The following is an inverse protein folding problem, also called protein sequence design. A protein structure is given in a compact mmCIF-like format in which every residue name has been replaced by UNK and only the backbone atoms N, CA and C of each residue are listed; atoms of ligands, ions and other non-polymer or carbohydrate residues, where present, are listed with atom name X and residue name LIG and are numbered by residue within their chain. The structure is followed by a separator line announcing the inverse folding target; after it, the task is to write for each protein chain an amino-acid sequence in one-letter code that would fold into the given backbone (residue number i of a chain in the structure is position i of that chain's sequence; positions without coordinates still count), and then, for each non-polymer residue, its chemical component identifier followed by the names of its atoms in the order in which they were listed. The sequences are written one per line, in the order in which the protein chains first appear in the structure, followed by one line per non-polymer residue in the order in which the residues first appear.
data_IF_955471499339
#
_entry.id   IF_955471499339
#
_cell.length_a   1.000
_cell.length_b   1.000
_cell.length_c   1.000
_cell.angle_alpha   90.00
_cell.angle_beta   90.00
_cell.angle_gamma   90.00
#
_symmetry.space_group_name_H-M   'P 1'
#
loop_
_entity.id
_entity.type
_entity.pdbx_description
1 polymer ?
2 polymer ?
3 water ?
#
# COMPACT_ATOMS: atom_id res chain seq x y z
N UNK A 1 16.41 -27.42 18.64
CA UNK A 1 16.83 -26.04 19.04
C UNK A 1 18.29 -25.79 18.68
N UNK A 2 18.60 -25.89 17.39
CA UNK A 2 19.94 -25.67 16.89
C UNK A 2 20.46 -24.28 17.26
N UNK A 3 19.97 -23.25 16.57
CA UNK A 3 20.38 -21.88 16.83
C UNK A 3 19.37 -20.85 16.31
N UNK A 4 19.39 -19.66 16.92
CA UNK A 4 18.50 -18.58 16.51
C UNK A 4 19.37 -17.43 16.03
N UNK A 5 19.19 -17.02 14.78
CA UNK A 5 20.01 -15.95 14.20
C UNK A 5 19.30 -15.16 13.10
N UNK A 6 19.28 -13.84 13.26
CA UNK A 6 18.68 -12.96 12.27
C UNK A 6 19.81 -12.59 11.33
N UNK A 7 19.70 -13.00 10.07
CA UNK A 7 20.75 -12.72 9.11
C UNK A 7 20.58 -11.40 8.37
N UNK A 8 19.33 -11.03 8.10
CA UNK A 8 19.07 -9.80 7.37
C UNK A 8 17.60 -9.38 7.43
N UNK A 9 17.39 -8.07 7.34
CA UNK A 9 16.08 -7.47 7.37
C UNK A 9 16.00 -6.44 6.22
N UNK A 10 14.81 -6.19 5.70
CA UNK A 10 14.67 -5.24 4.61
C UNK A 10 14.69 -3.80 5.09
N UNK A 11 14.44 -3.60 6.38
CA UNK A 11 14.45 -2.24 6.95
C UNK A 11 14.59 -2.32 8.47
N UNK A 12 15.28 -1.36 9.06
CA UNK A 12 15.49 -1.32 10.50
C UNK A 12 14.80 -0.15 11.19
N UNK A 13 13.80 0.44 10.57
CA UNK A 13 13.09 1.55 11.19
C UNK A 13 11.66 1.57 10.73
N UNK A 14 10.79 2.26 11.46
CA UNK A 14 9.40 2.28 11.07
C UNK A 14 8.60 3.17 11.99
N UNK A 15 7.34 3.40 11.62
CA UNK A 15 6.43 4.23 12.39
C UNK A 15 6.19 3.71 13.80
N UNK A 16 6.07 4.62 14.76
CA UNK A 16 5.81 4.25 16.14
C UNK A 16 4.41 3.65 16.23
N UNK A 17 3.63 3.83 15.16
CA UNK A 17 2.26 3.29 15.15
C UNK A 17 2.21 1.81 14.79
N UNK A 18 3.36 1.24 14.44
CA UNK A 18 3.39 -0.16 14.06
C UNK A 18 2.78 -0.38 12.68
N UNK A 19 2.69 -1.63 12.26
CA UNK A 19 2.09 -1.90 10.96
C UNK A 19 3.03 -2.00 9.78
N UNK A 20 4.32 -1.75 9.97
CA UNK A 20 5.25 -1.85 8.85
C UNK A 20 5.64 -3.30 8.60
N UNK A 21 5.51 -3.74 7.36
CA UNK A 21 5.86 -5.11 7.01
C UNK A 21 7.37 -5.26 6.88
N UNK A 22 7.91 -6.28 7.55
CA UNK A 22 9.34 -6.53 7.56
C UNK A 22 9.63 -7.90 6.97
N UNK A 23 10.66 -7.98 6.11
CA UNK A 23 11.07 -9.26 5.55
C UNK A 23 12.32 -9.63 6.34
N UNK A 24 12.26 -10.73 7.07
CA UNK A 24 13.37 -11.15 7.93
C UNK A 24 13.98 -12.50 7.52
N UNK A 25 15.26 -12.46 7.20
CA UNK A 25 15.96 -13.68 6.77
C UNK A 25 16.75 -14.18 7.98
N UNK A 26 16.60 -15.47 8.28
CA UNK A 26 17.24 -16.08 9.45
C UNK A 26 17.77 -17.48 9.21
N UNK A 27 18.32 -18.08 10.27
CA UNK A 27 18.80 -19.46 10.14
C UNK A 27 17.54 -20.31 10.35
N UNK A 28 17.61 -21.59 10.01
CA UNK A 28 16.46 -22.47 10.16
C UNK A 28 15.71 -22.36 11.49
N UNK A 29 14.39 -22.25 11.42
CA UNK A 29 13.54 -22.16 12.60
C UNK A 29 12.37 -23.11 12.38
N UNK A 30 11.50 -23.19 13.38
CA UNK A 30 10.30 -24.04 13.33
C UNK A 30 9.12 -23.07 13.33
N UNK A 31 8.38 -23.03 12.24
CA UNK A 31 7.25 -22.10 12.10
C UNK A 31 6.24 -22.06 13.24
N UNK A 32 6.03 -23.19 13.92
CA UNK A 32 5.07 -23.24 15.03
C UNK A 32 5.72 -22.87 16.36
N UNK A 33 7.04 -22.77 16.37
CA UNK A 33 7.77 -22.47 17.59
C UNK A 33 8.79 -21.34 17.37
N UNK A 34 8.31 -20.17 17.01
CA UNK A 34 9.18 -19.04 16.77
C UNK A 34 8.40 -17.72 16.80
N UNK A 35 9.05 -16.65 17.25
CA UNK A 35 8.39 -15.35 17.30
C UNK A 35 9.42 -14.24 17.16
N UNK A 36 8.95 -13.02 16.89
CA UNK A 36 9.84 -11.87 16.76
C UNK A 36 9.50 -11.00 17.95
N UNK A 37 10.44 -10.96 18.89
CA UNK A 37 10.30 -10.26 20.16
C UNK A 37 10.94 -8.87 20.19
N UNK A 38 10.11 -7.84 20.31
CA UNK A 38 10.58 -6.45 20.37
C UNK A 38 10.70 -6.00 21.83
N UNK A 39 11.83 -5.42 22.20
CA UNK A 39 12.03 -4.97 23.57
C UNK A 39 12.73 -3.63 23.72
N UNK A 40 12.39 -2.94 24.80
CA UNK A 40 12.99 -1.66 25.12
C UNK A 40 12.88 -1.47 26.61
N UNK A 41 13.53 -0.44 27.19
CA UNK A 41 13.40 -0.29 28.65
C UNK A 41 11.93 -0.22 29.04
N UNK A 42 11.52 -1.20 29.84
CA UNK A 42 10.14 -1.29 30.29
C UNK A 42 9.13 -1.49 29.18
N UNK A 43 9.47 -2.27 28.17
CA UNK A 43 8.54 -2.50 27.07
C UNK A 43 8.87 -3.72 26.24
N UNK A 44 7.83 -4.48 25.90
CA UNK A 44 7.98 -5.66 25.07
C UNK A 44 6.75 -5.84 24.19
N UNK A 45 6.95 -6.47 23.04
CA UNK A 45 5.87 -6.71 22.10
C UNK A 45 6.38 -7.67 21.02
N UNK A 46 5.45 -8.31 20.30
CA UNK A 46 5.82 -9.26 19.27
C UNK A 46 5.44 -8.78 17.87
N UNK A 47 6.18 -9.24 16.87
CA UNK A 47 5.85 -8.89 15.51
C UNK A 47 4.60 -9.70 15.20
N UNK A 48 3.83 -9.26 14.22
CA UNK A 48 2.60 -9.94 13.85
C UNK A 48 2.74 -10.75 12.57
N UNK A 49 2.49 -12.06 12.67
CA UNK A 49 2.56 -12.97 11.51
C UNK A 49 1.93 -14.31 11.87
N UNK A 50 1.73 -15.17 10.88
CA UNK A 50 1.16 -16.48 11.13
C UNK A 50 2.12 -17.55 10.60
N UNK A 51 1.92 -18.80 10.99
CA UNK A 51 2.77 -19.88 10.53
C UNK A 51 2.91 -19.86 9.02
N UNK A 52 1.86 -19.42 8.34
CA UNK A 52 1.86 -19.36 6.88
C UNK A 52 2.83 -18.29 6.38
N UNK A 53 3.26 -17.42 7.29
CA UNK A 53 4.19 -16.34 6.92
C UNK A 53 5.67 -16.74 6.98
N UNK A 54 5.94 -17.96 7.45
CA UNK A 54 7.32 -18.43 7.55
C UNK A 54 7.55 -19.22 6.29
N UNK A 55 8.58 -18.80 5.55
CA UNK A 55 8.94 -19.38 4.26
C UNK A 55 10.16 -20.28 4.31
N UNK A 56 9.92 -21.58 4.13
CA UNK A 56 11.00 -22.57 4.14
C UNK A 56 11.80 -22.43 5.42
N UNK A 57 11.10 -22.12 6.50
CA UNK A 57 11.68 -21.96 7.82
C UNK A 57 12.97 -21.15 7.86
N UNK A 58 13.23 -20.38 6.82
CA UNK A 58 14.45 -19.59 6.80
C UNK A 58 14.17 -18.10 6.55
N UNK A 59 12.90 -17.74 6.57
CA UNK A 59 12.50 -16.35 6.38
C UNK A 59 11.11 -16.15 6.95
N UNK A 60 10.88 -14.96 7.50
CA UNK A 60 9.59 -14.61 8.07
C UNK A 60 9.19 -13.23 7.59
N UNK A 61 7.92 -13.07 7.24
CA UNK A 61 7.36 -11.79 6.82
C UNK A 61 6.38 -11.40 7.92
N UNK A 62 6.62 -10.28 8.58
CA UNK A 62 5.75 -9.86 9.66
C UNK A 62 5.55 -8.34 9.74
N UNK A 63 4.50 -7.92 10.43
CA UNK A 63 4.21 -6.50 10.61
C UNK A 63 4.72 -6.12 12.00
N UNK A 64 5.32 -4.95 12.12
CA UNK A 64 5.85 -4.48 13.40
C UNK A 64 4.72 -4.10 14.35
N UNK A 65 4.95 -4.28 15.66
CA UNK A 65 3.92 -3.92 16.64
C UNK A 65 3.97 -2.41 16.89
N UNK A 66 2.87 -1.85 17.41
CA UNK A 66 2.85 -0.42 17.68
C UNK A 66 3.82 -0.21 18.85
N UNK A 67 4.49 0.93 18.90
CA UNK A 67 5.40 1.18 20.01
C UNK A 67 4.60 1.65 21.22
N UNK A 68 5.21 1.60 22.41
CA UNK A 68 4.52 2.00 23.63
C UNK A 68 3.91 3.39 23.53
N UNK A 69 4.71 4.35 23.06
CA UNK A 69 4.25 5.73 22.93
C UNK A 69 3.87 6.08 21.49
N UNK A 70 2.57 6.25 21.23
CA UNK A 70 2.01 6.58 19.90
C UNK A 70 2.36 8.00 19.45
N UNK A 71 2.56 8.89 20.41
CA UNK A 71 2.86 10.28 20.12
C UNK A 71 4.36 10.56 20.23
N UNK A 72 5.17 9.59 19.80
CA UNK A 72 6.62 9.72 19.83
C UNK A 72 6.99 10.99 19.10
N UNK A 73 7.90 11.78 19.67
CA UNK A 73 8.31 13.04 19.06
C UNK A 73 9.75 13.00 18.57
N UNK A 74 10.42 11.87 18.80
CA UNK A 74 11.79 11.68 18.37
C UNK A 74 12.06 10.19 18.25
N UNK A 75 12.97 9.81 17.36
CA UNK A 75 13.35 8.41 17.12
C UNK A 75 13.74 7.68 18.40
N UNK A 76 13.21 6.48 18.58
CA UNK A 76 13.51 5.65 19.74
C UNK A 76 14.08 4.31 19.29
N UNK A 77 15.31 4.00 19.71
CA UNK A 77 15.93 2.73 19.33
C UNK A 77 15.50 1.62 20.27
N UNK A 78 15.14 0.48 19.70
CA UNK A 78 14.74 -0.68 20.49
C UNK A 78 15.43 -1.91 19.91
N UNK A 79 15.22 -3.05 20.55
CA UNK A 79 15.84 -4.28 20.08
C UNK A 79 14.83 -5.24 19.48
N UNK A 80 15.30 -5.97 18.49
CA UNK A 80 14.48 -6.92 17.79
C UNK A 80 15.25 -8.23 17.80
N UNK A 81 14.59 -9.31 18.18
CA UNK A 81 15.26 -10.60 18.19
C UNK A 81 14.29 -11.76 18.07
N UNK A 82 14.81 -12.89 17.61
CA UNK A 82 14.01 -14.10 17.45
C UNK A 82 13.86 -14.76 18.82
N UNK A 83 12.68 -15.28 19.09
CA UNK A 83 12.40 -15.94 20.35
C UNK A 83 11.77 -17.30 20.09
N UNK A 84 12.23 -18.31 20.83
CA UNK A 84 11.69 -19.65 20.68
C UNK A 84 10.92 -19.99 21.96
N UNK A 85 9.58 -19.96 21.91
CA UNK A 85 8.78 -20.28 23.09
C UNK A 85 9.17 -21.63 23.69
N UNK A 86 9.66 -22.52 22.83
CA UNK A 86 10.11 -23.86 23.22
C UNK A 86 10.96 -23.83 24.49
N UNK A 87 12.16 -23.28 24.39
CA UNK A 87 13.05 -23.21 25.53
C UNK A 87 13.39 -21.76 25.90
N UNK A 88 12.58 -20.83 25.40
CA UNK A 88 12.74 -19.40 25.65
C UNK A 88 14.04 -18.80 25.13
N UNK A 89 14.71 -19.51 24.23
CA UNK A 89 15.95 -19.05 23.65
C UNK A 89 15.75 -17.76 22.82
N UNK A 90 16.76 -16.90 22.82
CA UNK A 90 16.71 -15.64 22.08
C UNK A 90 17.94 -15.47 21.21
N UNK A 91 17.77 -14.88 20.03
CA UNK A 91 18.89 -14.65 19.12
C UNK A 91 19.58 -13.38 19.60
N UNK A 92 20.69 -13.04 18.97
CA UNK A 92 21.36 -11.79 19.33
C UNK A 92 20.38 -10.70 18.87
N UNK A 93 20.29 -9.61 19.63
CA UNK A 93 19.37 -8.53 19.26
C UNK A 93 19.80 -7.72 18.05
N UNK A 94 18.82 -7.18 17.34
CA UNK A 94 19.10 -6.33 16.19
C UNK A 94 18.42 -5.01 16.48
N UNK A 95 19.07 -3.91 16.15
CA UNK A 95 18.47 -2.63 16.43
C UNK A 95 17.33 -2.30 15.48
N UNK A 96 16.31 -1.65 16.02
CA UNK A 96 15.18 -1.21 15.24
C UNK A 96 14.81 0.14 15.79
N UNK A 97 14.50 1.07 14.89
CA UNK A 97 14.18 2.40 15.36
C UNK A 97 12.75 2.85 15.04
N UNK A 98 11.98 3.15 16.08
CA UNK A 98 10.61 3.64 15.92
C UNK A 98 10.69 5.14 15.67
N UNK A 99 9.82 5.65 14.80
CA UNK A 99 9.84 7.07 14.47
C UNK A 99 8.48 7.72 14.65
N UNK A 100 8.46 9.05 14.84
CA UNK A 100 7.19 9.77 15.02
C UNK A 100 6.31 9.48 13.79
N UNK A 101 5.02 9.26 14.00
CA UNK A 101 4.09 8.91 12.90
C UNK A 101 3.61 10.06 12.02
N UNK A 102 3.50 9.78 10.72
CA UNK A 102 3.07 10.78 9.76
C UNK A 102 1.66 10.50 9.21
N UNK A 103 0.70 10.41 10.12
CA UNK A 103 -0.70 10.15 9.79
C UNK A 103 -1.28 11.22 8.85
N UNK A 104 -2.16 10.80 7.93
CA UNK A 104 -2.77 11.73 6.98
C UNK A 104 -3.62 12.82 7.64
N UNK A 105 -4.71 12.41 8.28
CA UNK A 105 -5.62 13.35 8.93
C UNK A 105 -4.93 14.26 9.93
N UNK A 106 -3.90 13.74 10.61
CA UNK A 106 -3.18 14.55 11.59
C UNK A 106 -2.19 15.48 10.88
N UNK A 107 -1.59 14.97 9.80
CA UNK A 107 -0.65 15.74 9.01
C UNK A 107 -1.38 16.98 8.49
N UNK A 108 -2.67 16.79 8.16
CA UNK A 108 -3.50 17.88 7.64
C UNK A 108 -3.76 18.92 8.71
N UNK A 109 -4.06 18.46 9.92
CA UNK A 109 -4.35 19.33 11.05
C UNK A 109 -3.19 20.25 11.43
N UNK A 110 -1.97 19.71 11.42
CA UNK A 110 -0.80 20.51 11.77
C UNK A 110 -0.52 21.46 10.63
N UNK A 111 -0.87 21.05 9.42
CA UNK A 111 -0.67 21.90 8.26
C UNK A 111 -1.68 23.05 8.35
N UNK A 112 -2.86 22.75 8.89
CA UNK A 112 -3.92 23.74 9.04
C UNK A 112 -3.47 24.88 9.95
N UNK A 113 -2.94 24.52 11.11
CA UNK A 113 -2.48 25.50 12.08
C UNK A 113 -1.33 26.32 11.51
N UNK A 114 -0.36 25.63 10.93
CA UNK A 114 0.81 26.26 10.34
C UNK A 114 0.44 27.21 9.21
N UNK A 115 -0.74 27.03 8.62
CA UNK A 115 -1.17 27.87 7.50
C UNK A 115 -2.33 28.80 7.80
N UNK A 116 -2.73 28.90 9.07
CA UNK A 116 -3.85 29.76 9.43
C UNK A 116 -3.68 31.17 8.89
N UNK A 117 -2.64 31.85 9.37
CA UNK A 117 -2.37 33.22 8.95
C UNK A 117 -2.30 33.37 7.44
N UNK A 118 -1.62 32.44 6.77
CA UNK A 118 -1.50 32.50 5.31
C UNK A 118 -2.85 32.47 4.62
N UNK A 119 -3.74 31.60 5.09
CA UNK A 119 -5.07 31.45 4.50
C UNK A 119 -5.88 32.72 4.70
N UNK A 120 -5.94 33.19 5.94
CA UNK A 120 -6.68 34.40 6.28
C UNK A 120 -6.27 35.49 5.29
N UNK A 121 -4.96 35.56 5.03
CA UNK A 121 -4.41 36.55 4.13
C UNK A 121 -4.85 36.39 2.68
N UNK A 122 -4.60 35.21 2.09
CA UNK A 122 -4.97 35.00 0.70
C UNK A 122 -6.40 35.35 0.37
N UNK A 123 -7.34 35.02 1.24
CA UNK A 123 -8.73 35.36 0.94
C UNK A 123 -9.02 36.82 1.25
N UNK A 124 -8.20 37.42 2.11
CA UNK A 124 -8.35 38.83 2.46
C UNK A 124 -8.04 39.65 1.21
N UNK A 125 -6.95 39.28 0.54
CA UNK A 125 -6.49 39.97 -0.67
C UNK A 125 -7.33 39.64 -1.89
N UNK A 126 -7.96 38.46 -1.88
CA UNK A 126 -8.78 38.04 -3.00
C UNK A 126 -10.09 38.83 -3.07
N UNK A 127 -10.73 38.86 -4.24
CA UNK A 127 -12.00 39.57 -4.43
C UNK A 127 -13.10 39.03 -3.51
N UNK A 128 -12.86 37.85 -2.94
CA UNK A 128 -13.82 37.24 -2.05
C UNK A 128 -13.96 38.09 -0.80
N UNK A 129 -15.21 38.31 -0.39
CA UNK A 129 -15.53 39.12 0.78
C UNK A 129 -15.45 38.36 2.09
N UNK A 130 -16.44 37.51 2.34
CA UNK A 130 -16.46 36.72 3.56
C UNK A 130 -17.79 36.02 3.72
N UNK A 131 -17.93 35.13 4.71
CA UNK A 131 -19.19 34.41 4.94
C UNK A 131 -20.38 35.36 5.05
N UNK A 132 -21.58 34.80 5.05
CA UNK A 132 -22.80 35.62 5.15
C UNK A 132 -22.90 36.32 6.51
N UNK A 133 -23.24 37.61 6.48
CA UNK A 133 -23.38 38.39 7.71
C UNK A 133 -24.56 37.82 8.50
N UNK A 134 -24.27 37.22 9.67
CA UNK A 134 -25.27 36.61 10.56
C UNK A 134 -26.25 37.61 11.17
N UNK A 135 -27.51 37.55 10.77
CA UNK A 135 -28.52 38.45 11.32
C UNK A 135 -28.62 38.23 12.82
N UNK B 1 14.11 -31.83 -12.32
CA UNK B 1 14.77 -30.58 -11.86
C UNK B 1 13.75 -29.68 -11.15
N UNK B 2 14.18 -29.02 -10.09
CA UNK B 2 13.29 -28.13 -9.35
C UNK B 2 12.75 -27.11 -10.33
N UNK B 3 11.53 -26.65 -10.09
CA UNK B 3 10.95 -25.66 -10.97
C UNK B 3 11.24 -24.29 -10.39
N UNK B 4 11.33 -23.29 -11.26
CA UNK B 4 11.59 -21.91 -10.86
C UNK B 4 10.27 -21.26 -10.48
N UNK B 5 10.18 -20.70 -9.29
CA UNK B 5 8.94 -20.06 -8.90
C UNK B 5 9.16 -18.95 -7.87
N UNK B 6 8.62 -17.78 -8.16
CA UNK B 6 8.71 -16.63 -7.27
C UNK B 6 7.47 -16.70 -6.38
N UNK B 7 7.69 -16.93 -5.10
CA UNK B 7 6.59 -17.05 -4.14
C UNK B 7 6.11 -15.72 -3.63
N UNK B 8 7.03 -14.78 -3.40
CA UNK B 8 6.65 -13.49 -2.89
C UNK B 8 7.75 -12.45 -2.95
N UNK B 9 7.35 -11.19 -3.04
CA UNK B 9 8.30 -10.06 -3.07
C UNK B 9 7.79 -9.00 -2.09
N UNK B 10 8.70 -8.17 -1.57
CA UNK B 10 8.28 -7.13 -0.63
C UNK B 10 7.62 -5.95 -1.32
N UNK B 11 7.88 -5.77 -2.62
CA UNK B 11 7.29 -4.65 -3.33
C UNK B 11 7.23 -4.93 -4.83
N UNK B 12 6.21 -4.44 -5.50
CA UNK B 12 6.08 -4.65 -6.93
C UNK B 12 6.17 -3.40 -7.76
N UNK B 13 6.73 -2.33 -7.19
CA UNK B 13 6.88 -1.09 -7.93
C UNK B 13 8.13 -0.37 -7.49
N UNK B 14 8.64 0.49 -8.36
CA UNK B 14 9.84 1.23 -8.01
C UNK B 14 10.16 2.29 -9.04
N UNK B 15 11.14 3.12 -8.72
CA UNK B 15 11.58 4.20 -9.59
C UNK B 15 12.13 3.69 -10.91
N UNK B 16 11.87 4.43 -11.99
CA UNK B 16 12.36 4.06 -13.30
C UNK B 16 13.89 4.15 -13.30
N UNK B 17 14.44 4.84 -12.30
CA UNK B 17 15.89 4.98 -12.19
C UNK B 17 16.58 3.72 -11.68
N UNK B 18 15.81 2.75 -11.23
CA UNK B 18 16.42 1.53 -10.71
C UNK B 18 17.02 1.77 -9.35
N UNK B 19 17.65 0.76 -8.77
CA UNK B 19 18.26 0.93 -7.46
C UNK B 19 17.43 0.52 -6.26
N UNK B 20 16.18 0.13 -6.49
CA UNK B 20 15.33 -0.26 -5.38
C UNK B 20 15.63 -1.69 -4.93
N UNK B 21 15.89 -1.85 -3.64
CA UNK B 21 16.17 -3.16 -3.08
C UNK B 21 14.89 -3.97 -2.96
N UNK B 22 14.91 -5.18 -3.50
CA UNK B 22 13.74 -6.05 -3.46
C UNK B 22 14.08 -7.35 -2.74
N UNK B 23 13.20 -7.78 -1.83
CA UNK B 23 13.38 -9.05 -1.15
C UNK B 23 12.47 -10.04 -1.86
N UNK B 24 13.07 -11.09 -2.41
CA UNK B 24 12.31 -12.09 -3.15
C UNK B 24 12.39 -13.50 -2.59
N UNK B 25 11.23 -14.06 -2.27
CA UNK B 25 11.12 -15.41 -1.74
C UNK B 25 10.77 -16.33 -2.91
N UNK B 26 11.46 -17.44 -3.03
CA UNK B 26 11.23 -18.37 -4.13
C UNK B 26 11.42 -19.83 -3.71
N UNK B 27 11.22 -20.74 -4.66
CA UNK B 27 11.45 -22.15 -4.40
C UNK B 27 12.97 -22.35 -4.52
N UNK B 28 13.46 -23.50 -4.08
CA UNK B 28 14.90 -23.79 -4.11
C UNK B 28 15.61 -23.48 -5.44
N UNK B 29 16.69 -22.70 -5.37
CA UNK B 29 17.48 -22.36 -6.55
C UNK B 29 18.95 -22.65 -6.21
N UNK B 30 19.84 -22.46 -7.18
CA UNK B 30 21.27 -22.65 -7.02
C UNK B 30 21.84 -21.26 -7.20
N UNK B 31 22.51 -20.76 -6.15
CA UNK B 31 23.06 -19.40 -6.13
C UNK B 31 23.97 -18.98 -7.27
N UNK B 32 24.75 -19.89 -7.83
CA UNK B 32 25.62 -19.52 -8.95
C UNK B 32 24.93 -19.68 -10.29
N UNK B 33 23.72 -20.24 -10.29
CA UNK B 33 22.96 -20.49 -11.53
C UNK B 33 21.53 -19.94 -11.45
N UNK B 34 21.39 -18.64 -11.21
CA UNK B 34 20.07 -18.02 -11.09
C UNK B 34 20.18 -16.51 -11.32
N UNK B 35 19.13 -15.92 -11.87
CA UNK B 35 19.14 -14.47 -12.08
C UNK B 35 17.71 -13.96 -12.07
N UNK B 36 17.56 -12.65 -11.93
CA UNK B 36 16.24 -12.01 -11.91
C UNK B 36 16.19 -11.26 -13.24
N UNK B 37 15.37 -11.77 -14.14
CA UNK B 37 15.25 -11.24 -15.50
C UNK B 37 14.03 -10.32 -15.72
N UNK B 38 14.30 -9.04 -15.96
CA UNK B 38 13.23 -8.07 -16.19
C UNK B 38 13.00 -7.86 -17.70
N UNK B 39 11.75 -7.90 -18.13
CA UNK B 39 11.46 -7.66 -19.56
C UNK B 39 10.20 -6.90 -19.82
N UNK B 40 10.22 -6.20 -20.95
CA UNK B 40 9.09 -5.42 -21.39
C UNK B 40 9.19 -5.33 -22.91
N UNK B 41 8.21 -4.72 -23.58
CA UNK B 41 8.27 -4.62 -25.04
C UNK B 41 9.60 -4.00 -25.44
N UNK B 42 10.42 -4.77 -26.15
CA UNK B 42 11.71 -4.26 -26.58
C UNK B 42 12.63 -3.80 -25.46
N UNK B 43 12.66 -4.54 -24.36
CA UNK B 43 13.53 -4.20 -23.23
C UNK B 43 13.80 -5.38 -22.32
N UNK B 44 15.05 -5.52 -21.91
CA UNK B 44 15.48 -6.59 -21.02
C UNK B 44 16.55 -6.06 -20.09
N UNK B 45 16.64 -6.65 -18.90
CA UNK B 45 17.63 -6.25 -17.93
C UNK B 45 17.54 -7.20 -16.74
N UNK B 46 18.60 -7.27 -15.93
CA UNK B 46 18.56 -8.17 -14.78
C UNK B 46 18.75 -7.44 -13.46
N UNK B 47 18.22 -8.04 -12.41
CA UNK B 47 18.37 -7.44 -11.10
C UNK B 47 19.83 -7.54 -10.72
N UNK B 48 20.25 -6.72 -9.77
CA UNK B 48 21.64 -6.74 -9.33
C UNK B 48 21.79 -7.39 -7.96
N UNK B 49 22.63 -8.41 -7.87
CA UNK B 49 22.91 -9.10 -6.61
C UNK B 49 24.11 -10.03 -6.77
N UNK B 50 24.70 -10.47 -5.67
CA UNK B 50 25.83 -11.38 -5.70
C UNK B 50 25.37 -12.69 -5.07
N UNK B 51 26.20 -13.72 -5.13
CA UNK B 51 25.83 -15.01 -4.57
C UNK B 51 25.56 -14.88 -3.08
N UNK B 52 26.37 -14.08 -2.39
CA UNK B 52 26.19 -13.88 -0.96
C UNK B 52 24.76 -13.38 -0.73
N UNK B 53 24.15 -12.80 -1.76
CA UNK B 53 22.79 -12.28 -1.62
C UNK B 53 21.68 -13.32 -1.74
N UNK B 54 22.03 -14.58 -2.01
CA UNK B 54 21.05 -15.64 -2.10
C UNK B 54 21.03 -16.37 -0.76
N UNK B 55 19.91 -16.25 -0.05
CA UNK B 55 19.74 -16.81 1.27
C UNK B 55 19.22 -18.24 1.31
N UNK B 56 20.05 -19.15 1.81
CA UNK B 56 19.66 -20.55 1.90
C UNK B 56 18.94 -21.01 0.66
N UNK B 57 19.38 -20.49 -0.50
CA UNK B 57 18.84 -20.83 -1.81
C UNK B 57 17.33 -20.71 -1.98
N UNK B 58 16.68 -20.05 -1.04
CA UNK B 58 15.23 -19.90 -1.13
C UNK B 58 14.77 -18.43 -1.02
N UNK B 59 15.72 -17.52 -1.16
CA UNK B 59 15.44 -16.10 -1.11
C UNK B 59 16.60 -15.33 -1.73
N UNK B 60 16.27 -14.20 -2.37
CA UNK B 60 17.28 -13.38 -3.01
C UNK B 60 16.99 -11.92 -2.69
N UNK B 61 18.03 -11.16 -2.38
CA UNK B 61 17.89 -9.73 -2.12
C UNK B 61 18.64 -9.05 -3.27
N UNK B 62 17.94 -8.25 -4.05
CA UNK B 62 18.55 -7.61 -5.21
C UNK B 62 18.07 -6.19 -5.46
N UNK B 63 18.84 -5.46 -6.24
CA UNK B 63 18.46 -4.09 -6.58
C UNK B 63 17.92 -4.14 -8.00
N UNK B 64 16.83 -3.42 -8.24
CA UNK B 64 16.20 -3.35 -9.56
C UNK B 64 17.09 -2.58 -10.54
N UNK B 65 17.04 -2.98 -11.82
CA UNK B 65 17.85 -2.28 -12.82
C UNK B 65 17.12 -1.04 -13.25
N UNK B 66 17.84 -0.06 -13.82
CA UNK B 66 17.16 1.16 -14.25
C UNK B 66 16.28 0.79 -15.45
N UNK B 67 15.17 1.50 -15.63
CA UNK B 67 14.29 1.21 -16.76
C UNK B 67 14.87 1.83 -18.04
N UNK B 68 14.36 1.40 -19.19
CA UNK B 68 14.83 1.91 -20.48
C UNK B 68 14.75 3.43 -20.54
N UNK B 69 13.59 3.97 -20.17
CA UNK B 69 13.36 5.40 -20.20
C UNK B 69 13.48 6.02 -18.80
N UNK B 70 14.55 6.80 -18.57
CA UNK B 70 14.77 7.44 -17.27
C UNK B 70 13.83 8.62 -17.00
N UNK B 71 13.27 9.20 -18.05
CA UNK B 71 12.36 10.32 -17.90
C UNK B 71 10.91 9.87 -18.06
N UNK B 72 10.61 8.68 -17.53
CA UNK B 72 9.27 8.12 -17.59
C UNK B 72 8.31 9.12 -16.97
N UNK B 73 7.18 9.37 -17.64
CA UNK B 73 6.19 10.33 -17.13
C UNK B 73 4.93 9.67 -16.62
N UNK B 74 4.84 8.35 -16.76
CA UNK B 74 3.69 7.59 -16.29
C UNK B 74 4.14 6.16 -15.99
N UNK B 75 3.47 5.51 -15.02
CA UNK B 75 3.81 4.14 -14.62
C UNK B 75 3.81 3.16 -15.79
N UNK B 76 4.86 2.35 -15.86
CA UNK B 76 5.01 1.35 -16.91
C UNK B 76 5.12 -0.04 -16.29
N UNK B 77 4.20 -0.93 -16.67
CA UNK B 77 4.23 -2.29 -16.15
C UNK B 77 5.15 -3.19 -16.97
N UNK B 78 6.01 -3.94 -16.28
CA UNK B 78 6.95 -4.87 -16.91
C UNK B 78 6.85 -6.22 -16.20
N UNK B 79 7.63 -7.18 -16.70
CA UNK B 79 7.64 -8.52 -16.14
C UNK B 79 8.91 -8.79 -15.37
N UNK B 80 8.77 -9.57 -14.32
CA UNK B 80 9.90 -9.93 -13.47
C UNK B 80 9.83 -11.44 -13.37
N UNK B 81 10.95 -12.12 -13.61
CA UNK B 81 10.95 -13.55 -13.51
C UNK B 81 12.33 -14.11 -13.20
N UNK B 82 12.33 -15.33 -12.65
CA UNK B 82 13.56 -16.02 -12.32
C UNK B 82 14.09 -16.67 -13.59
N UNK B 83 15.40 -16.63 -13.81
CA UNK B 83 15.99 -17.25 -14.99
C UNK B 83 17.18 -18.12 -14.58
N UNK B 84 17.28 -19.29 -15.19
CA UNK B 84 18.39 -20.21 -14.93
C UNK B 84 19.29 -20.25 -16.15
N UNK B 85 20.48 -19.63 -16.09
CA UNK B 85 21.40 -19.62 -17.24
C UNK B 85 21.65 -21.07 -17.70
N UNK B 86 21.65 -21.97 -16.72
CA UNK B 86 21.86 -23.39 -16.95
C UNK B 86 21.11 -23.96 -18.16
N UNK B 87 19.78 -23.96 -18.09
CA UNK B 87 18.96 -24.49 -19.18
C UNK B 87 18.03 -23.41 -19.75
N UNK B 88 18.32 -22.16 -19.40
CA UNK B 88 17.56 -21.02 -19.88
C UNK B 88 16.11 -21.01 -19.45
N UNK B 89 15.79 -21.81 -18.44
CA UNK B 89 14.44 -21.92 -17.90
C UNK B 89 14.00 -20.60 -17.26
N UNK B 90 12.70 -20.31 -17.32
CA UNK B 90 12.14 -19.10 -16.73
C UNK B 90 10.92 -19.44 -15.88
N UNK B 91 10.76 -18.72 -14.77
CA UNK B 91 9.62 -18.91 -13.88
C UNK B 91 8.46 -18.18 -14.52
N UNK B 92 7.29 -18.29 -13.90
CA UNK B 92 6.14 -17.59 -14.41
C UNK B 92 6.45 -16.14 -14.09
N UNK B 93 6.12 -15.22 -15.01
CA UNK B 93 6.40 -13.80 -14.76
C UNK B 93 5.57 -13.17 -13.65
N UNK B 94 6.13 -12.13 -13.05
CA UNK B 94 5.47 -11.41 -12.00
C UNK B 94 5.48 -9.94 -12.41
N UNK B 95 4.40 -9.23 -12.12
CA UNK B 95 4.31 -7.84 -12.50
C UNK B 95 5.20 -6.95 -11.67
N UNK B 96 5.77 -5.93 -12.32
CA UNK B 96 6.57 -4.95 -11.64
C UNK B 96 6.26 -3.65 -12.36
N UNK B 97 6.06 -2.60 -11.58
CA UNK B 97 5.70 -1.32 -12.15
C UNK B 97 6.79 -0.26 -11.93
N UNK B 98 7.31 0.29 -13.02
CA UNK B 98 8.31 1.33 -12.92
C UNK B 98 7.57 2.66 -12.84
N UNK B 99 8.07 3.57 -12.02
CA UNK B 99 7.41 4.85 -11.83
C UNK B 99 8.32 6.02 -12.14
N UNK B 100 7.73 7.19 -12.48
CA UNK B 100 8.51 8.39 -12.81
C UNK B 100 9.32 8.84 -11.60
N UNK B 101 10.38 9.59 -11.86
CA UNK B 101 11.24 10.09 -10.80
C UNK B 101 10.61 11.31 -10.16
N UNK B 102 10.46 11.29 -8.84
CA UNK B 102 9.87 12.42 -8.13
C UNK B 102 10.94 13.45 -7.76
N UNK B 103 10.68 14.71 -8.10
CA UNK B 103 11.59 15.81 -7.82
C UNK B 103 12.85 15.73 -8.68
N UNK B 104 13.51 16.87 -8.87
CA UNK B 104 14.73 16.96 -9.68
C UNK B 104 14.41 16.58 -11.12
N UNK B 105 14.09 15.30 -11.34
CA UNK B 105 13.75 14.80 -12.66
C UNK B 105 12.33 15.24 -12.99
N UNK B 106 12.17 15.87 -14.15
CA UNK B 106 10.88 16.38 -14.59
C UNK B 106 10.37 17.52 -13.73
N UNK B 107 10.84 17.59 -12.49
CA UNK B 107 10.45 18.65 -11.58
C UNK B 107 11.11 19.95 -12.05
N UNK B 108 12.39 19.85 -12.40
CA UNK B 108 13.16 21.00 -12.88
C UNK B 108 12.95 21.07 -14.39
N UNK B 109 12.18 20.12 -14.90
CA UNK B 109 11.86 20.03 -16.33
C UNK B 109 10.38 20.34 -16.53
N UNK B 110 10.02 21.62 -16.42
CA UNK B 110 8.65 22.08 -16.58
C UNK B 110 7.60 21.19 -15.92
N UNK B 111 7.51 21.32 -14.60
CA UNK B 111 6.55 20.57 -13.79
C UNK B 111 6.38 21.45 -12.57
N UNK B 112 7.47 21.60 -11.82
CA UNK B 112 7.50 22.46 -10.65
C UNK B 112 7.49 23.86 -11.25
N UNK C 1 -5.50 33.55 -13.97
CA UNK C 1 -5.82 32.51 -12.95
C UNK C 1 -4.87 32.60 -11.75
N UNK C 2 -5.43 32.52 -10.55
CA UNK C 2 -4.63 32.59 -9.32
C UNK C 2 -3.58 31.49 -9.35
N UNK C 3 -2.43 31.73 -8.72
CA UNK C 3 -1.37 30.73 -8.72
C UNK C 3 -0.50 30.68 -7.48
N UNK C 4 -1.06 31.02 -6.33
CA UNK C 4 -0.31 30.98 -5.08
C UNK C 4 -0.11 29.55 -4.62
N UNK C 5 1.03 29.28 -4.00
CA UNK C 5 1.35 27.96 -3.50
C UNK C 5 2.21 28.05 -2.24
N UNK C 6 1.89 27.24 -1.24
CA UNK C 6 2.65 27.23 0.01
C UNK C 6 3.97 26.49 -0.18
N UNK C 7 4.77 26.41 0.88
CA UNK C 7 6.04 25.70 0.82
C UNK C 7 5.77 24.22 0.66
N UNK C 8 4.54 23.82 0.93
CA UNK C 8 4.14 22.42 0.84
C UNK C 8 3.44 22.14 -0.50
N UNK C 9 3.38 23.15 -1.36
CA UNK C 9 2.74 22.97 -2.65
C UNK C 9 1.22 23.09 -2.63
N UNK C 10 0.65 23.51 -1.51
CA UNK C 10 -0.80 23.67 -1.39
C UNK C 10 -1.31 25.00 -1.94
N UNK C 11 -2.18 24.94 -2.94
CA UNK C 11 -2.73 26.15 -3.52
C UNK C 11 -3.89 26.64 -2.65
N UNK C 12 -4.57 27.69 -3.10
CA UNK C 12 -5.70 28.24 -2.35
C UNK C 12 -6.78 27.16 -2.19
N UNK C 13 -6.87 26.27 -3.17
CA UNK C 13 -7.84 25.19 -3.11
C UNK C 13 -7.52 24.25 -1.95
N UNK C 14 -6.30 23.70 -1.96
CA UNK C 14 -5.88 22.77 -0.90
C UNK C 14 -6.16 23.36 0.47
N UNK C 15 -5.85 24.63 0.62
CA UNK C 15 -6.06 25.31 1.90
C UNK C 15 -7.53 25.53 2.21
N UNK C 16 -8.36 25.63 1.18
CA UNK C 16 -9.79 25.82 1.41
C UNK C 16 -10.35 24.56 2.09
N UNK C 17 -9.88 23.39 1.64
CA UNK C 17 -10.36 22.14 2.23
C UNK C 17 -9.64 21.87 3.56
N UNK C 18 -8.34 22.17 3.62
CA UNK C 18 -7.59 21.97 4.86
C UNK C 18 -8.28 22.78 5.97
N UNK C 19 -8.67 24.00 5.64
CA UNK C 19 -9.33 24.86 6.62
C UNK C 19 -10.85 24.69 6.65
N UNK C 20 -11.36 23.72 5.89
CA UNK C 20 -12.79 23.45 5.87
C UNK C 20 -13.60 24.73 5.75
N UNK C 21 -13.27 25.55 4.77
CA UNK C 21 -13.98 26.82 4.56
C UNK C 21 -14.89 26.71 3.33
N UNK C 22 -16.07 26.15 3.51
CA UNK C 22 -17.01 25.98 2.40
C UNK C 22 -17.23 27.25 1.60
N UNK C 23 -17.49 28.39 2.26
CA UNK C 23 -17.71 29.66 1.57
C UNK C 23 -16.58 30.02 0.61
N UNK C 24 -15.34 30.00 1.08
CA UNK C 24 -14.23 30.33 0.21
C UNK C 24 -14.07 29.25 -0.84
N UNK C 25 -14.32 27.99 -0.46
CA UNK C 25 -14.22 26.90 -1.43
C UNK C 25 -15.14 27.21 -2.59
N UNK C 26 -16.39 27.54 -2.28
CA UNK C 26 -17.37 27.88 -3.30
C UNK C 26 -16.85 28.97 -4.22
N UNK C 27 -16.24 29.99 -3.62
CA UNK C 27 -15.68 31.10 -4.38
C UNK C 27 -14.65 30.55 -5.37
N UNK C 28 -13.61 29.89 -4.86
CA UNK C 28 -12.56 29.33 -5.70
C UNK C 28 -13.15 28.52 -6.84
N UNK C 29 -13.97 27.53 -6.50
CA UNK C 29 -14.59 26.68 -7.50
C UNK C 29 -15.38 27.50 -8.52
N UNK C 30 -15.79 28.70 -8.12
CA UNK C 30 -16.54 29.55 -9.00
C UNK C 30 -15.82 29.78 -10.32
N UNK C 31 -14.48 29.72 -10.27
CA UNK C 31 -13.67 29.91 -11.47
C UNK C 31 -13.03 28.60 -11.86
N UNK C 32 -12.37 27.96 -10.90
CA UNK C 32 -11.66 26.70 -11.08
C UNK C 32 -12.36 25.66 -11.95
N UNK C 33 -13.68 25.52 -11.80
CA UNK C 33 -14.43 24.54 -12.57
C UNK C 33 -13.92 24.35 -14.00
N UNK C 34 -13.53 23.12 -14.33
CA UNK C 34 -13.04 22.82 -15.67
C UNK C 34 -11.56 23.06 -15.91
N UNK C 35 -10.92 23.86 -15.06
CA UNK C 35 -9.51 24.19 -15.19
C UNK C 35 -8.63 23.05 -14.67
N UNK C 36 -7.32 23.18 -14.95
CA UNK C 36 -6.34 22.20 -14.49
C UNK C 36 -5.98 22.56 -13.05
N UNK C 37 -6.41 23.75 -12.63
CA UNK C 37 -6.15 24.23 -11.29
C UNK C 37 -6.71 23.26 -10.25
N UNK C 38 -7.83 22.63 -10.58
CA UNK C 38 -8.44 21.67 -9.67
C UNK C 38 -7.56 20.48 -9.35
N UNK C 39 -6.85 19.98 -10.37
CA UNK C 39 -6.00 18.81 -10.17
C UNK C 39 -4.57 19.04 -9.71
N UNK C 40 -4.23 20.28 -9.39
CA UNK C 40 -2.88 20.57 -8.94
C UNK C 40 -2.58 19.75 -7.69
N UNK C 41 -1.40 19.12 -7.68
CA UNK C 41 -0.99 18.29 -6.55
C UNK C 41 0.07 18.96 -5.69
N UNK C 42 -0.15 19.01 -4.38
CA UNK C 42 0.86 19.59 -3.49
C UNK C 42 2.08 18.67 -3.49
N UNK C 43 3.00 18.88 -2.56
CA UNK C 43 4.23 18.09 -2.50
C UNK C 43 4.06 16.64 -2.04
N UNK C 44 2.86 16.28 -1.60
CA UNK C 44 2.59 14.90 -1.19
C UNK C 44 1.85 14.23 -2.35
N UNK C 45 1.72 14.95 -3.46
CA UNK C 45 1.04 14.43 -4.63
C UNK C 45 -0.47 14.49 -4.49
N UNK C 46 -0.94 15.13 -3.44
CA UNK C 46 -2.37 15.24 -3.19
C UNK C 46 -3.04 16.40 -3.91
N UNK C 47 -4.27 16.16 -4.36
CA UNK C 47 -5.05 17.21 -5.01
C UNK C 47 -6.05 17.64 -3.94
N UNK C 48 -6.92 18.58 -4.27
CA UNK C 48 -7.93 19.03 -3.31
C UNK C 48 -8.89 17.88 -3.02
N UNK C 49 -9.16 17.08 -4.05
CA UNK C 49 -10.07 15.93 -3.92
C UNK C 49 -9.51 14.97 -2.88
N UNK C 50 -8.23 14.64 -3.01
CA UNK C 50 -7.55 13.74 -2.09
C UNK C 50 -7.73 14.23 -0.66
N UNK C 51 -7.52 15.52 -0.46
CA UNK C 51 -7.65 16.10 0.86
C UNK C 51 -9.07 15.93 1.40
N UNK C 52 -10.06 16.21 0.55
CA UNK C 52 -11.45 16.11 0.93
C UNK C 52 -11.79 14.67 1.31
N UNK C 53 -11.24 13.72 0.55
CA UNK C 53 -11.48 12.30 0.80
C UNK C 53 -10.93 11.87 2.16
N UNK C 54 -9.71 12.31 2.45
CA UNK C 54 -9.06 11.98 3.71
C UNK C 54 -9.88 12.51 4.86
N UNK C 55 -10.40 13.72 4.70
CA UNK C 55 -11.18 14.36 5.75
C UNK C 55 -12.57 13.73 5.89
N UNK C 56 -12.94 12.90 4.92
CA UNK C 56 -14.23 12.24 4.95
C UNK C 56 -15.41 13.20 4.80
N UNK C 57 -15.23 14.25 4.02
CA UNK C 57 -16.28 15.24 3.80
C UNK C 57 -17.04 14.99 2.49
N UNK C 58 -18.13 14.22 2.57
CA UNK C 58 -18.93 13.87 1.39
C UNK C 58 -19.44 15.06 0.61
N UNK C 59 -19.80 16.12 1.33
CA UNK C 59 -20.30 17.30 0.66
C UNK C 59 -19.18 17.97 -0.13
N UNK C 60 -17.99 18.05 0.46
CA UNK C 60 -16.86 18.68 -0.20
C UNK C 60 -16.36 17.86 -1.39
N UNK C 61 -16.48 16.53 -1.30
CA UNK C 61 -16.04 15.68 -2.38
C UNK C 61 -16.94 15.86 -3.60
N UNK C 62 -18.24 16.09 -3.36
CA UNK C 62 -19.19 16.28 -4.46
C UNK C 62 -18.91 17.57 -5.22
N UNK C 63 -18.64 18.65 -4.49
CA UNK C 63 -18.37 19.93 -5.12
C UNK C 63 -17.18 19.80 -6.06
N UNK C 64 -16.10 19.24 -5.52
CA UNK C 64 -14.89 19.04 -6.31
C UNK C 64 -15.18 18.11 -7.48
N UNK C 65 -15.92 17.04 -7.23
CA UNK C 65 -16.26 16.07 -8.27
C UNK C 65 -17.18 16.74 -9.32
N UNK C 66 -18.17 17.47 -8.84
CA UNK C 66 -19.11 18.16 -9.71
C UNK C 66 -18.37 19.18 -10.56
N UNK C 67 -17.37 19.82 -9.97
CA UNK C 67 -16.56 20.82 -10.65
C UNK C 67 -15.62 20.24 -11.69
N UNK C 68 -15.50 18.91 -11.71
CA UNK C 68 -14.64 18.29 -12.70
C UNK C 68 -13.27 17.82 -12.23
N UNK C 69 -13.08 17.67 -10.92
CA UNK C 69 -11.81 17.21 -10.38
C UNK C 69 -11.52 15.79 -10.87
N UNK C 70 -10.27 15.54 -11.26
CA UNK C 70 -9.85 14.23 -11.73
C UNK C 70 -9.96 13.18 -10.64
N UNK C 71 -10.59 12.06 -10.94
CA UNK C 71 -10.79 11.03 -9.95
C UNK C 71 -9.75 9.90 -9.99
N UNK C 72 -8.87 9.93 -10.98
CA UNK C 72 -7.84 8.91 -11.10
C UNK C 72 -6.47 9.42 -10.68
N UNK C 73 -6.35 10.72 -10.47
CA UNK C 73 -5.08 11.28 -10.06
C UNK C 73 -4.62 10.54 -8.81
N UNK C 74 -3.33 10.26 -8.72
CA UNK C 74 -2.79 9.54 -7.57
C UNK C 74 -1.76 10.37 -6.81
N UNK C 75 -1.79 10.27 -5.49
CA UNK C 75 -0.83 10.99 -4.68
C UNK C 75 0.45 10.15 -4.58
N UNK C 76 1.33 10.51 -3.64
CA UNK C 76 2.62 9.85 -3.45
C UNK C 76 2.63 8.34 -3.38
N UNK C 77 1.63 7.74 -2.73
CA UNK C 77 1.57 6.29 -2.62
C UNK C 77 0.78 5.62 -3.74
N UNK C 78 0.40 6.41 -4.75
CA UNK C 78 -0.37 5.89 -5.86
C UNK C 78 -1.85 5.77 -5.51
N UNK C 79 -2.26 6.46 -4.44
CA UNK C 79 -3.65 6.41 -4.01
C UNK C 79 -4.55 7.41 -4.71
N UNK C 80 -5.66 6.92 -5.26
CA UNK C 80 -6.64 7.82 -5.89
C UNK C 80 -7.46 8.30 -4.71
N UNK C 81 -8.41 9.20 -4.96
CA UNK C 81 -9.28 9.71 -3.91
C UNK C 81 -10.09 8.54 -3.34
N UNK C 82 -10.50 7.62 -4.21
CA UNK C 82 -11.27 6.46 -3.75
C UNK C 82 -10.41 5.57 -2.85
N UNK C 83 -9.12 5.45 -3.15
CA UNK C 83 -8.24 4.63 -2.32
C UNK C 83 -8.16 5.17 -0.92
N UNK C 84 -8.07 6.50 -0.81
CA UNK C 84 -7.96 7.17 0.47
C UNK C 84 -9.24 7.00 1.28
N UNK C 85 -10.38 7.06 0.60
CA UNK C 85 -11.66 6.90 1.28
C UNK C 85 -11.68 5.53 1.94
N UNK C 86 -11.13 4.54 1.26
CA UNK C 86 -11.13 3.16 1.78
C UNK C 86 -10.17 2.93 2.93
N UNK C 87 -9.39 3.94 3.28
CA UNK C 87 -8.41 3.81 4.35
C UNK C 87 -8.96 4.44 5.61
N UNK C 88 -9.85 5.41 5.43
CA UNK C 88 -10.44 6.11 6.57
C UNK C 88 -11.92 5.84 6.71
N UNK C 89 -12.39 4.74 6.12
CA UNK C 89 -13.81 4.39 6.22
C UNK C 89 -14.76 5.51 5.83
N UNK C 90 -14.36 6.33 4.86
CA UNK C 90 -15.21 7.43 4.39
C UNK C 90 -16.25 6.89 3.42
N UNK C 91 -17.18 6.09 3.96
CA UNK C 91 -18.24 5.47 3.19
C UNK C 91 -19.04 6.40 2.29
N UNK C 92 -19.50 7.53 2.85
CA UNK C 92 -20.28 8.46 2.07
C UNK C 92 -19.47 9.10 0.92
N UNK C 93 -18.19 9.35 1.16
CA UNK C 93 -17.33 9.92 0.11
C UNK C 93 -17.19 8.94 -1.06
N UNK C 94 -17.02 7.66 -0.75
CA UNK C 94 -16.87 6.64 -1.78
C UNK C 94 -18.14 6.60 -2.63
N UNK C 95 -19.27 6.77 -1.94
CA UNK C 95 -20.58 6.74 -2.58
C UNK C 95 -20.72 7.88 -3.61
N UNK C 96 -20.27 9.07 -3.22
CA UNK C 96 -20.31 10.23 -4.11
C UNK C 96 -19.47 9.95 -5.36
N UNK C 97 -18.29 9.35 -5.16
CA UNK C 97 -17.40 9.06 -6.27
C UNK C 97 -17.87 7.92 -7.18
N UNK C 98 -18.47 6.90 -6.56
CA UNK C 98 -18.92 5.72 -7.29
C UNK C 98 -20.22 5.83 -8.11
N UNK C 99 -20.27 6.83 -8.98
CA UNK C 99 -21.42 7.07 -9.86
C UNK C 99 -21.02 8.14 -10.86
N UNK C 100 -21.82 8.32 -11.93
CA UNK C 100 -21.48 9.33 -12.93
C UNK C 100 -21.36 10.69 -12.28
N UNK C 101 -20.32 11.44 -12.65
CA UNK C 101 -20.10 12.77 -12.12
C UNK C 101 -21.38 13.61 -12.17
N UNK C 102 -21.58 14.49 -11.18
CA UNK C 102 -22.79 15.33 -11.18
C UNK C 102 -22.86 16.15 -12.47
N UNK C 103 -24.07 16.37 -12.97
CA UNK C 103 -24.24 17.16 -14.18
C UNK C 103 -24.06 18.64 -13.83
N UNK C 104 -23.15 19.31 -14.53
CA UNK C 104 -22.86 20.73 -14.30
C UNK C 104 -22.28 20.94 -12.90
N UNK C 105 -21.45 21.98 -12.74
CA UNK C 105 -20.83 22.29 -11.45
C UNK C 105 -21.84 22.79 -10.42
N UNK C 106 -21.88 24.10 -10.23
CA UNK C 106 -22.78 24.72 -9.28
C UNK C 106 -22.94 26.22 -9.57
N UNK C 107 -24.02 26.59 -10.24
CA UNK C 107 -24.28 27.99 -10.59
C UNK C 107 -25.63 28.45 -10.03
N UNK C 108 -26.06 27.82 -8.93
CA UNK C 108 -27.33 28.14 -8.28
C UNK C 108 -28.53 27.89 -9.18
N UNK C 144 -13.86 7.29 -22.07
CA UNK C 144 -13.11 7.17 -20.79
C UNK C 144 -13.86 7.84 -19.64
N UNK C 145 -14.99 8.49 -19.97
CA UNK C 145 -15.78 9.17 -18.94
C UNK C 145 -16.54 8.11 -18.15
N UNK C 146 -15.83 7.03 -17.84
CA UNK C 146 -16.35 5.89 -17.10
C UNK C 146 -15.87 5.96 -15.65
N UNK C 147 -16.74 6.39 -14.74
CA UNK C 147 -16.38 6.49 -13.33
C UNK C 147 -15.92 5.15 -12.77
N UNK C 148 -16.27 4.06 -13.45
CA UNK C 148 -15.91 2.71 -13.00
C UNK C 148 -14.41 2.40 -13.12
N UNK C 149 -13.67 3.27 -13.80
CA UNK C 149 -12.24 3.08 -13.95
C UNK C 149 -11.56 3.29 -12.60
N UNK C 150 -12.31 3.79 -11.60
CA UNK C 150 -11.77 4.01 -10.26
C UNK C 150 -11.66 2.69 -9.50
N UNK C 151 -12.59 1.79 -9.81
CA UNK C 151 -12.69 0.50 -9.16
C UNK C 151 -11.47 -0.38 -9.26
N UNK C 152 -10.78 -0.31 -10.38
CA UNK C 152 -9.62 -1.16 -10.55
C UNK C 152 -8.30 -0.38 -10.59
N UNK C 153 -8.36 0.88 -10.15
CA UNK C 153 -7.15 1.70 -10.10
C UNK C 153 -6.24 1.04 -9.06
N UNK C 154 -4.96 0.91 -9.37
CA UNK C 154 -4.08 0.29 -8.38
C UNK C 154 -3.03 1.25 -7.87
N UNK C 155 -2.79 1.22 -6.56
CA UNK C 155 -1.79 2.08 -5.99
C UNK C 155 -0.44 1.41 -6.17
N UNK C 156 0.59 2.04 -5.62
CA UNK C 156 1.96 1.53 -5.72
C UNK C 156 2.21 0.30 -4.85
N UNK C 157 1.23 -0.06 -4.03
CA UNK C 157 1.33 -1.25 -3.19
C UNK C 157 0.67 -2.40 -3.96
N UNK C 158 0.25 -2.11 -5.18
CA UNK C 158 -0.41 -3.12 -6.00
C UNK C 158 -1.84 -3.37 -5.53
N UNK C 159 -2.38 -2.43 -4.75
CA UNK C 159 -3.74 -2.56 -4.22
C UNK C 159 -4.79 -1.75 -4.95
N UNK C 160 -5.94 -2.37 -5.19
CA UNK C 160 -7.06 -1.67 -5.81
C UNK C 160 -7.88 -1.26 -4.60
N UNK C 161 -8.92 -0.44 -4.78
CA UNK C 161 -9.72 -0.02 -3.62
C UNK C 161 -10.28 -1.18 -2.78
N UNK C 162 -10.74 -2.25 -3.44
CA UNK C 162 -11.31 -3.37 -2.69
C UNK C 162 -10.29 -3.98 -1.72
N UNK C 163 -9.07 -4.19 -2.22
CA UNK C 163 -8.00 -4.72 -1.39
C UNK C 163 -7.88 -3.89 -0.14
N UNK C 164 -7.86 -2.58 -0.31
CA UNK C 164 -7.75 -1.66 0.82
C UNK C 164 -8.95 -1.82 1.75
N UNK C 165 -10.16 -1.83 1.21
CA UNK C 165 -11.34 -1.98 2.07
C UNK C 165 -11.29 -3.27 2.89
N UNK C 166 -10.81 -4.36 2.29
CA UNK C 166 -10.70 -5.63 3.00
C UNK C 166 -9.56 -5.57 4.01
N UNK C 167 -8.40 -5.07 3.58
CA UNK C 167 -7.26 -4.97 4.49
C UNK C 167 -7.70 -4.25 5.76
N UNK C 168 -8.55 -3.25 5.59
CA UNK C 168 -9.05 -2.50 6.73
C UNK C 168 -10.32 -3.07 7.33
N UNK C 169 -10.64 -4.32 7.01
CA UNK C 169 -11.82 -4.98 7.56
C UNK C 169 -13.03 -4.04 7.56
N UNK C 170 -13.27 -3.41 6.42
CA UNK C 170 -14.38 -2.47 6.28
C UNK C 170 -15.51 -3.11 5.48
N UNK C 171 -16.41 -3.78 6.19
CA UNK C 171 -17.53 -4.48 5.58
C UNK C 171 -18.43 -3.54 4.80
N UNK C 172 -18.74 -2.39 5.40
CA UNK C 172 -19.58 -1.41 4.75
C UNK C 172 -18.96 -0.96 3.42
N UNK C 173 -17.65 -0.71 3.42
CA UNK C 173 -16.99 -0.28 2.20
C UNK C 173 -16.94 -1.41 1.17
N UNK C 174 -16.77 -2.64 1.64
CA UNK C 174 -16.75 -3.79 0.75
C UNK C 174 -18.10 -3.87 0.04
N UNK C 175 -19.17 -3.64 0.78
CA UNK C 175 -20.52 -3.68 0.19
C UNK C 175 -20.68 -2.66 -0.94
N UNK C 176 -20.26 -1.42 -0.70
CA UNK C 176 -20.34 -0.37 -1.72
C UNK C 176 -19.51 -0.74 -2.95
N UNK C 177 -18.30 -1.24 -2.72
CA UNK C 177 -17.45 -1.64 -3.82
C UNK C 177 -18.09 -2.80 -4.60
N UNK C 178 -18.60 -3.79 -3.89
CA UNK C 178 -19.24 -4.94 -4.52
C UNK C 178 -20.36 -4.45 -5.45
N UNK C 179 -21.32 -3.74 -4.86
CA UNK C 179 -22.45 -3.21 -5.62
C UNK C 179 -21.96 -2.33 -6.77
N UNK C 180 -20.82 -1.68 -6.61
CA UNK C 180 -20.28 -0.81 -7.66
C UNK C 180 -19.70 -1.62 -8.82
N UNK C 181 -19.54 -2.92 -8.59
CA UNK C 181 -19.02 -3.80 -9.62
C UNK C 181 -17.52 -4.05 -9.56
N UNK C 182 -16.92 -3.91 -8.38
CA UNK C 182 -15.48 -4.15 -8.24
C UNK C 182 -15.16 -5.63 -8.48
N UNK C 183 -13.95 -5.90 -8.98
CA UNK C 183 -13.53 -7.27 -9.24
C UNK C 183 -13.18 -7.99 -7.92
N UNK C 184 -14.07 -8.87 -7.47
CA UNK C 184 -13.87 -9.61 -6.22
C UNK C 184 -12.80 -10.71 -6.24
N UNK C 185 -12.18 -10.95 -7.39
CA UNK C 185 -11.17 -12.01 -7.46
C UNK C 185 -9.76 -11.50 -7.74
N UNK C 186 -9.64 -10.20 -7.98
CA UNK C 186 -8.37 -9.53 -8.30
C UNK C 186 -7.24 -9.81 -7.32
N UNK C 187 -6.18 -10.50 -7.77
CA UNK C 187 -5.05 -10.80 -6.89
C UNK C 187 -4.13 -9.59 -6.73
N UNK C 188 -3.63 -9.35 -5.52
CA UNK C 188 -2.67 -8.25 -5.36
C UNK C 188 -1.35 -8.92 -5.80
N UNK C 189 -0.40 -8.13 -6.34
CA UNK C 189 0.87 -8.65 -6.83
C UNK C 189 2.08 -9.10 -5.99
N UNK C 190 2.09 -8.95 -4.67
CA UNK C 190 3.29 -9.41 -3.96
C UNK C 190 3.35 -10.94 -3.91
N UNK C 191 2.19 -11.57 -3.70
CA UNK C 191 2.13 -13.02 -3.67
C UNK C 191 0.79 -13.54 -4.16
N UNK C 192 0.12 -12.73 -4.96
CA UNK C 192 -1.15 -13.13 -5.53
C UNK C 192 -2.32 -13.35 -4.60
N UNK C 193 -2.39 -12.60 -3.52
CA UNK C 193 -3.51 -12.75 -2.62
C UNK C 193 -4.77 -12.13 -3.23
N UNK C 194 -5.88 -12.85 -3.14
CA UNK C 194 -7.15 -12.37 -3.66
C UNK C 194 -7.85 -11.66 -2.50
N UNK C 195 -8.99 -11.01 -2.75
CA UNK C 195 -9.69 -10.35 -1.64
C UNK C 195 -9.97 -11.37 -0.52
N UNK C 196 -10.34 -12.58 -0.91
CA UNK C 196 -10.63 -13.62 0.08
C UNK C 196 -9.41 -13.95 0.93
N UNK C 197 -8.21 -13.93 0.32
CA UNK C 197 -6.99 -14.21 1.08
C UNK C 197 -6.75 -13.09 2.08
N UNK C 198 -7.00 -11.86 1.65
CA UNK C 198 -6.79 -10.71 2.52
C UNK C 198 -7.77 -10.75 3.69
N UNK C 199 -9.02 -11.11 3.42
CA UNK C 199 -9.99 -11.16 4.50
C UNK C 199 -9.57 -12.19 5.53
N UNK C 200 -9.02 -13.32 5.07
CA UNK C 200 -8.58 -14.36 5.98
C UNK C 200 -7.40 -13.84 6.81
N UNK C 201 -6.46 -13.16 6.17
CA UNK C 201 -5.33 -12.59 6.88
C UNK C 201 -5.83 -11.58 7.90
N UNK C 202 -6.88 -10.86 7.51
CA UNK C 202 -7.48 -9.83 8.37
C UNK C 202 -8.37 -10.43 9.45
N UNK C 203 -8.60 -11.74 9.38
CA UNK C 203 -9.46 -12.46 10.31
C UNK C 203 -10.82 -11.76 10.41
N UNK C 204 -11.23 -11.13 9.30
CA UNK C 204 -12.52 -10.45 9.26
C UNK C 204 -13.53 -11.40 8.62
N UNK C 205 -14.16 -12.21 9.48
CA UNK C 205 -15.14 -13.20 9.05
C UNK C 205 -16.33 -12.62 8.28
N UNK C 206 -16.88 -11.52 8.76
CA UNK C 206 -18.03 -10.90 8.11
C UNK C 206 -17.68 -10.42 6.70
N UNK C 207 -16.45 -9.95 6.54
CA UNK C 207 -15.99 -9.48 5.24
C UNK C 207 -15.77 -10.72 4.36
N UNK C 208 -15.21 -11.76 4.97
CA UNK C 208 -14.98 -13.01 4.25
C UNK C 208 -16.31 -13.51 3.70
N UNK C 209 -17.35 -13.44 4.52
CA UNK C 209 -18.67 -13.89 4.12
C UNK C 209 -19.26 -13.03 3.02
N UNK C 210 -19.16 -11.71 3.16
CA UNK C 210 -19.69 -10.81 2.13
C UNK C 210 -19.07 -11.22 0.80
N UNK C 211 -17.75 -11.35 0.78
CA UNK C 211 -17.06 -11.75 -0.43
C UNK C 211 -17.60 -13.09 -0.93
N UNK C 212 -17.69 -14.06 -0.02
CA UNK C 212 -18.18 -15.39 -0.40
C UNK C 212 -19.58 -15.37 -1.01
N UNK C 213 -20.54 -14.77 -0.32
CA UNK C 213 -21.89 -14.72 -0.83
C UNK C 213 -21.93 -14.04 -2.20
N UNK C 214 -21.04 -13.08 -2.44
CA UNK C 214 -21.03 -12.39 -3.74
C UNK C 214 -20.34 -13.21 -4.82
N UNK C 215 -19.90 -14.42 -4.47
CA UNK C 215 -19.29 -15.29 -5.46
C UNK C 215 -17.79 -15.24 -5.69
N UNK C 216 -17.02 -14.78 -4.71
CA UNK C 216 -15.58 -14.73 -4.85
C UNK C 216 -15.10 -16.18 -4.90
N UNK C 217 -14.36 -16.52 -5.94
CA UNK C 217 -13.85 -17.89 -6.14
C UNK C 217 -12.90 -18.38 -5.04
N UNK C 218 -13.39 -19.21 -4.11
CA UNK C 218 -12.60 -19.73 -3.00
C UNK C 218 -11.51 -20.74 -3.43
N UNK C 219 -11.40 -20.99 -4.73
CA UNK C 219 -10.41 -21.93 -5.24
C UNK C 219 -9.12 -21.25 -5.71
N UNK C 220 -9.07 -19.92 -5.61
CA UNK C 220 -7.90 -19.17 -6.04
C UNK C 220 -6.73 -19.41 -5.11
N UNK C 221 -5.54 -19.57 -5.68
CA UNK C 221 -4.36 -19.78 -4.83
C UNK C 221 -3.34 -18.67 -5.04
N UNK C 222 -2.61 -18.33 -3.99
CA UNK C 222 -1.59 -17.30 -4.16
C UNK C 222 -0.43 -17.97 -4.89
N UNK C 223 0.55 -17.18 -5.31
CA UNK C 223 1.71 -17.70 -6.03
C UNK C 223 2.26 -19.02 -5.50
N UNK C 224 2.26 -19.18 -4.19
CA UNK C 224 2.78 -20.40 -3.61
C UNK C 224 1.88 -21.61 -3.89
N UNK C 225 0.58 -21.37 -3.99
CA UNK C 225 -0.37 -22.43 -4.24
C UNK C 225 -1.42 -22.51 -3.15
N UNK C 226 -1.21 -21.78 -2.05
CA UNK C 226 -2.13 -21.78 -0.93
C UNK C 226 -3.46 -21.09 -1.24
N UNK C 227 -4.54 -21.69 -0.75
CA UNK C 227 -5.89 -21.16 -0.96
C UNK C 227 -6.36 -20.42 0.30
N UNK C 228 -7.52 -19.77 0.23
CA UNK C 228 -8.03 -19.06 1.40
C UNK C 228 -8.28 -20.00 2.57
N UNK C 229 -8.81 -21.19 2.26
CA UNK C 229 -9.09 -22.18 3.30
C UNK C 229 -7.77 -22.64 3.91
N UNK C 230 -6.85 -23.03 3.03
CA UNK C 230 -5.55 -23.49 3.47
C UNK C 230 -4.90 -22.45 4.35
N UNK C 231 -5.15 -21.18 4.01
CA UNK C 231 -4.60 -20.08 4.77
C UNK C 231 -5.34 -19.97 6.09
N UNK C 232 -6.66 -20.08 6.04
CA UNK C 232 -7.49 -19.98 7.24
C UNK C 232 -7.17 -21.06 8.28
N UNK C 233 -6.74 -22.23 7.81
CA UNK C 233 -6.42 -23.32 8.73
C UNK C 233 -5.24 -22.95 9.63
N UNK C 234 -4.25 -22.26 9.06
CA UNK C 234 -3.07 -21.84 9.81
C UNK C 234 -3.36 -20.60 10.65
N UNK C 235 -4.62 -20.15 10.62
CA UNK C 235 -5.02 -18.98 11.37
C UNK C 235 -5.77 -19.43 12.63
N UNK C 236 -5.89 -18.55 13.64
CA UNK C 236 -6.58 -18.87 14.89
C UNK C 236 -8.10 -18.94 14.84
N UNK C 237 -8.76 -17.85 14.44
CA UNK C 237 -10.22 -17.78 14.39
C UNK C 237 -10.83 -18.89 13.53
N UNK C 238 -11.55 -19.84 14.19
CA UNK C 238 -12.21 -20.98 13.54
C UNK C 238 -13.32 -20.61 12.57
N UNK C 239 -14.00 -19.50 12.85
CA UNK C 239 -15.10 -19.04 12.03
C UNK C 239 -14.74 -19.01 10.55
N UNK C 240 -13.59 -18.42 10.25
CA UNK C 240 -13.12 -18.27 8.87
C UNK C 240 -13.09 -19.58 8.09
N UNK C 241 -12.57 -20.64 8.70
CA UNK C 241 -12.52 -21.93 8.06
C UNK C 241 -13.94 -22.46 7.83
N UNK C 242 -14.77 -22.35 8.86
CA UNK C 242 -16.16 -22.80 8.78
C UNK C 242 -16.85 -22.18 7.57
N UNK C 243 -16.78 -20.85 7.46
CA UNK C 243 -17.38 -20.12 6.35
C UNK C 243 -16.95 -20.69 5.01
N UNK C 244 -15.65 -20.67 4.77
CA UNK C 244 -15.09 -21.18 3.51
C UNK C 244 -15.62 -22.58 3.25
N UNK C 245 -15.63 -23.41 4.30
CA UNK C 245 -16.14 -24.77 4.17
C UNK C 245 -17.58 -24.69 3.68
N UNK C 246 -18.42 -24.02 4.48
CA UNK C 246 -19.84 -23.87 4.17
C UNK C 246 -20.11 -23.32 2.77
N UNK C 247 -19.16 -22.61 2.18
CA UNK C 247 -19.35 -22.07 0.85
C UNK C 247 -18.67 -22.85 -0.28
N UNK C 248 -18.42 -24.13 -0.03
CA UNK C 248 -17.82 -24.97 -1.05
C UNK C 248 -16.35 -24.80 -1.36
N UNK C 249 -15.57 -24.41 -0.37
CA UNK C 249 -14.13 -24.26 -0.59
C UNK C 249 -13.48 -25.64 -0.43
N UNK C 250 -12.85 -26.14 -1.51
CA UNK C 250 -12.19 -27.45 -1.43
C UNK C 250 -11.18 -27.48 -0.30
N UNK C 251 -10.92 -28.67 0.25
CA UNK C 251 -9.98 -28.81 1.36
C UNK C 251 -8.53 -28.69 0.85
N UNK C 252 -7.65 -28.05 1.64
CA UNK C 252 -6.23 -27.82 1.33
C UNK C 252 -5.43 -29.10 1.02
N UNK C 253 -4.31 -28.92 0.31
CA UNK C 253 -3.44 -30.03 -0.06
C UNK C 253 -2.16 -30.07 0.75
N UNK C 254 -2.18 -30.81 1.86
CA UNK C 254 -1.01 -30.95 2.72
C UNK C 254 -0.26 -29.63 2.87
N UNK C 255 1.07 -29.71 2.75
CA UNK C 255 1.92 -28.52 2.87
C UNK C 255 3.36 -28.87 2.54
#
# INVERSE_FOLDING_TARGET
TAELKICRVNRNSGSCLGGDEIFLLCDKVQKEDIEVYFTGPGWEARGSFSQADVHRQVAIVFRTPPYADPSLQAPVRVSMQLRRPSDRELSEPMEFQYLPDTDDRHRIEEKRKRTYETFKSIMKKSPFNGPTEPRP
TAELKICRVNRNSGSCLGGDEIFLLCDKVQKEDIEVYFTGPGWEARGSFSQADVHRQVAIVFRTPPYADPSLQAPVRVSMQLRRPSDRELSEPMEFQYLPDTDDRHRIEEKRKRTYETFKSIMKKSPFNGPTEPRP
VFGYVTEDGDTALHLAVIHQHEPFLDFLLGFSAGHEYLDLQNDLGQTALHLAAILGEASTVEKLYAAGAGVLVAERGGHTALHLACRVRAHTCACVLLQPRPSHPRDASDTYLTQSQDCTPDTSHAPAAVDSQPNPENEEEPRDEDWRLQLEAENYDGHTPLHVAVIHKDAEMVRLLRDAGADLNKPEPTCGRTPLHLAVEAQAASVLELLLKAGADPTARMYGGRTPLGSALLRPNPILARLLRAHGAPEPEDGGDKLSPCSSSGSDSDSDNRDEGDEYDD
#
